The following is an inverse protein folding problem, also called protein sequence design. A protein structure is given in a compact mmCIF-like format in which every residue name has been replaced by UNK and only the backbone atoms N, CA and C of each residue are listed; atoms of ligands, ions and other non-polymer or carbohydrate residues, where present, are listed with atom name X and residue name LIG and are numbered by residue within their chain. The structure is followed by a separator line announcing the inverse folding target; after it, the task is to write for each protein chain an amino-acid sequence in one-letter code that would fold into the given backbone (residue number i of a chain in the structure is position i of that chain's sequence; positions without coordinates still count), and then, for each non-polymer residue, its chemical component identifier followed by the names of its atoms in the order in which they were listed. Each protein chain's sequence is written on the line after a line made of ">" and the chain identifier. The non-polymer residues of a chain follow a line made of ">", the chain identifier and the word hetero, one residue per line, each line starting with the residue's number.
data_IF_679101454160
#
_entry.id   IF_679101454160
#
_cell.length_a   1.000
_cell.length_b   1.000
_cell.length_c   1.000
_cell.angle_alpha   90.00
_cell.angle_beta   90.00
_cell.angle_gamma   90.00
#
_symmetry.space_group_name_H-M   'P 1'
#
loop_
_entity.id
_entity.type
_entity.pdbx_description
1 polymer ?
#
# COMPACT_ATOMS: atom_id res chain seq x y z
N UNK A 1 8.88 2.26 0.94
CA UNK A 1 8.77 1.22 1.87
C UNK A 1 8.63 -0.18 1.10
N UNK A 2 9.19 -1.12 1.01
CA UNK A 2 9.28 -2.41 0.41
C UNK A 2 8.58 -3.05 0.88
N UNK A 3 7.08 -3.77 0.33
CA UNK A 3 6.34 -4.78 1.13
C UNK A 3 6.30 -5.93 0.06
N UNK A 4 6.31 -7.07 -0.19
CA UNK A 4 6.58 -8.12 -0.40
C UNK A 4 6.82 -8.01 -2.26
N UNK A 5 8.28 -7.02 -1.98
CA UNK A 5 8.24 -7.20 -3.48
C UNK A 5 8.19 -5.58 -4.49
N UNK A 6 7.04 -4.98 -3.76
CA UNK A 6 6.63 -4.02 -3.95
C UNK A 6 6.94 -2.46 -3.39
N UNK A 7 7.37 -1.67 -3.77
CA UNK A 7 7.99 -0.46 -3.43
C UNK A 7 6.68 0.50 -3.02
N UNK A 8 6.18 1.24 -1.89
CA UNK A 8 4.89 2.08 -1.20
C UNK A 8 5.66 2.83 -0.73
N UNK A 9 5.57 4.47 -1.54
CA UNK A 9 6.25 5.46 -0.82
C UNK A 9 4.53 6.43 -0.18
N UNK A 10 5.00 7.22 0.85
CA UNK A 10 4.16 8.40 1.05
C UNK A 10 4.21 9.88 0.77
N UNK A 11 3.37 10.46 -0.50
CA UNK A 11 4.06 11.53 -1.14
C UNK A 11 2.96 12.89 -1.22
N UNK A 12 3.52 14.30 -1.53
CA UNK A 12 2.69 15.22 -1.14
C UNK A 12 2.57 15.85 -2.41
N UNK A 13 1.10 15.68 -2.63
CA UNK A 13 0.23 16.04 -3.63
C UNK A 13 -0.20 17.74 -3.89
N UNK A 14 -0.71 18.17 -4.83
CA UNK A 14 -1.46 19.27 -4.54
C UNK A 14 -3.01 19.15 -3.37
N UNK A 15 -3.52 18.21 -3.58
CA UNK A 15 -4.82 17.73 -3.02
C UNK A 15 -4.49 17.30 -1.38
N UNK A 16 -3.10 17.30 -1.15
CA UNK A 16 -3.07 16.37 0.12
C UNK A 16 -1.78 15.25 0.07
N UNK A 17 -1.40 14.30 1.62
CA UNK A 17 -0.84 13.56 1.27
C UNK A 17 -1.50 12.16 0.94
N UNK A 18 -0.62 11.64 -0.04
CA UNK A 18 -1.37 10.09 -0.45
C UNK A 18 -0.46 8.87 -0.26
N UNK A 19 -0.68 8.09 -0.32
CA UNK A 19 -0.07 6.24 -0.41
C UNK A 19 0.09 5.93 -1.79
N UNK A 20 1.39 5.79 -2.52
CA UNK A 20 1.72 5.68 -3.47
C UNK A 20 2.43 4.21 -3.49
N UNK A 21 2.13 2.97 -4.78
CA UNK A 21 2.88 2.46 -5.62
C UNK A 21 3.91 2.82 -6.10
N UNK A 22 4.71 2.66 -6.10
CA UNK A 22 6.19 3.18 -7.13
C UNK A 22 6.43 1.75 -7.88
N UNK A 23 6.75 2.60 -8.87
CA UNK A 23 6.86 1.34 -10.38
C UNK A 23 8.08 1.80 -10.82
N UNK A 24 8.95 0.35 -11.11
CA UNK A 24 10.39 0.77 -11.26
C UNK A 24 10.43 0.97 -12.65
N UNK A 25 9.90 2.11 -13.09
CA UNK A 25 9.92 3.47 -14.27
C UNK A 25 9.72 4.40 -13.73
N UNK A 26 9.63 4.65 -12.30
CA UNK A 26 9.42 5.80 -11.32
C UNK A 26 7.98 6.19 -11.59
N UNK A 27 6.98 5.49 -12.11
CA UNK A 27 5.67 6.06 -12.13
C UNK A 27 4.98 5.63 -10.53
N UNK A 28 4.32 6.74 -10.16
CA UNK A 28 3.65 6.84 -9.04
C UNK A 28 1.95 6.38 -9.13
N UNK A 29 1.28 5.26 -8.66
CA UNK A 29 0.34 4.52 -8.76
C UNK A 29 -0.67 4.93 -7.77
N UNK A 30 -1.43 6.33 -7.40
CA UNK A 30 -2.44 6.45 -6.28
C UNK A 30 -3.13 5.26 -5.46
N UNK A 31 -2.87 4.66 -4.30
CA UNK A 31 -4.07 3.77 -3.57
C UNK A 31 -4.84 4.61 -2.87
N UNK A 32 -4.42 5.48 -1.94
CA UNK A 32 -5.04 6.30 -0.99
C UNK A 32 -4.48 8.37 -1.25
N UNK A 33 -5.71 8.40 -1.18
CA UNK A 33 -5.66 9.74 -1.07
C UNK A 33 -6.39 10.91 -0.34
N UNK A 34 -7.14 9.86 0.83
CA UNK A 34 -7.53 10.69 1.90
C UNK A 34 -6.94 10.83 3.32
N UNK A 35 -5.61 11.58 2.97
CA UNK A 35 -4.93 11.47 4.49
C UNK A 35 -4.81 12.94 4.45
N UNK A 36 -5.11 13.49 5.86
CA UNK A 36 -5.06 14.99 6.59
C UNK A 36 -3.71 15.49 6.69
N UNK A 37 -2.38 14.51 7.09
CA UNK A 37 -1.19 14.97 7.24
C UNK A 37 -0.05 13.61 7.00
N UNK A 38 0.99 14.24 7.22
CA UNK A 38 2.17 12.88 6.95
C UNK A 38 2.27 11.92 7.65
N UNK A 39 1.68 12.40 9.02
CA UNK A 39 2.07 10.74 10.29
C UNK A 39 1.19 10.24 10.26
N UNK A 40 -0.11 10.49 9.58
CA UNK A 40 -1.32 9.58 9.61
C UNK A 40 -0.80 8.82 8.12
N UNK A 41 0.02 9.73 6.82
CA UNK A 41 -0.13 9.22 6.09
C UNK A 41 1.24 7.78 5.91
N UNK A 42 2.24 8.54 7.21
CA UNK A 42 3.24 7.10 7.59
C UNK A 42 2.65 6.22 8.47
N UNK A 43 1.67 6.14 9.52
CA UNK A 43 1.14 5.36 10.26
C UNK A 43 0.34 4.35 9.77
N UNK A 44 -0.60 4.86 8.31
CA UNK A 44 -1.26 4.07 7.48
C UNK A 44 -0.45 2.97 6.60
N UNK A 45 0.58 3.89 5.97
CA UNK A 45 1.84 2.87 5.33
C UNK A 45 2.61 1.39 6.10
N UNK A 46 2.60 2.24 7.45
CA UNK A 46 3.19 1.09 8.26
C UNK A 46 2.10 -0.02 8.35
N UNK A 47 0.61 0.49 8.86
CA UNK A 47 -0.17 -0.26 8.71
C UNK A 47 -0.37 -1.88 7.84
N UNK A 48 -0.27 -0.97 6.68
CA UNK A 48 -0.43 -1.77 5.26
C UNK A 48 0.54 -2.50 5.32
N UNK A 49 1.75 -2.38 5.64
CA UNK A 49 3.17 -3.46 6.01
C UNK A 49 2.30 -4.66 6.62
N UNK A 50 2.39 -3.90 8.03
CA UNK A 50 2.17 -5.27 8.68
C UNK A 50 1.18 -5.84 8.37
N UNK A 51 -0.37 -5.58 8.28
CA UNK A 51 -1.22 -6.58 7.59
C UNK A 51 -1.10 -7.47 6.33
N UNK A 52 0.02 -6.90 5.23
CA UNK A 52 -0.12 -7.34 3.98
C UNK A 52 0.98 -8.40 4.09
N UNK A 53 1.81 -8.32 5.13
CA UNK A 53 3.27 -9.20 5.69
C UNK A 53 2.45 -10.69 6.46
N UNK A 54 1.33 -9.91 7.20
CA UNK A 54 0.73 -10.96 7.89
C UNK A 54 -0.06 -11.63 7.58
N UNK A 55 -0.90 -11.00 6.49
CA UNK A 55 -1.79 -11.73 5.79
C UNK A 55 -1.00 -12.89 4.65
N UNK A 56 0.27 -12.82 3.66
CA UNK A 56 1.43 -13.43 2.95
C UNK A 56 1.77 -14.28 3.92
N UNK A 57 2.10 -14.37 4.90
CA UNK A 57 2.61 -15.27 6.01
C UNK A 57 1.52 -16.62 6.10
N UNK A 58 0.44 -15.81 6.57
CA UNK A 58 -1.10 -16.74 7.14
C UNK A 58 -1.13 -17.79 6.11
N UNK A 59 -1.18 -17.00 5.08
CA UNK A 59 -1.52 -17.75 3.47
C UNK A 59 -0.29 -18.72 3.24
N UNK A 60 1.03 -18.73 3.75
CA UNK A 60 2.43 -19.41 3.88
C UNK A 60 2.23 -19.41 1.77
N UNK A 61 1.90 -18.53 1.19
CA UNK A 61 2.61 -18.31 -0.39
C UNK A 61 3.58 -17.33 -0.63
N UNK A 62 4.08 -17.56 -1.58
CA UNK A 62 4.92 -16.41 -1.70
C UNK A 62 4.74 -14.94 -2.25
N UNK A 63 5.61 -14.27 -2.03
CA UNK A 63 4.96 -12.60 -2.30
C UNK A 63 4.61 -12.60 -3.77
N UNK A 64 5.28 -13.23 -4.75
CA UNK A 64 4.74 -13.09 -5.81
C UNK A 64 3.44 -14.03 -6.69
N UNK A 65 3.20 -14.63 -5.58
CA UNK A 65 2.25 -15.40 -5.42
C UNK A 65 0.63 -14.79 -5.46
N UNK A 66 0.88 -14.40 -3.93
CA UNK A 66 0.44 -13.18 -3.16
C UNK A 66 -0.46 -12.36 -4.08
N UNK A 67 1.05 -11.46 -4.76
CA UNK A 67 0.26 -10.35 -5.51
C UNK A 67 -0.65 -10.89 -6.68
N UNK A 68 -0.18 -12.37 -7.06
CA UNK A 68 -1.00 -12.79 -8.41
C UNK A 68 -2.44 -12.64 -8.19
N UNK A 69 -2.95 -13.50 -6.79
CA UNK A 69 -4.00 -14.07 -6.40
C UNK A 69 -5.03 -12.46 -5.74
N UNK A 70 -4.50 -11.49 -5.25
CA UNK A 70 -4.77 -10.74 -4.29
C UNK A 70 -4.80 -8.82 -4.90
N UNK A 71 -3.87 -8.82 -5.76
CA UNK A 71 -3.72 -7.52 -6.04
C UNK A 71 -5.06 -6.48 -6.47
N UNK A 72 -6.24 -7.04 -6.88
CA UNK A 72 -7.16 -6.02 -7.18
C UNK A 72 -7.89 -6.01 -5.43
N UNK A 73 -8.04 -7.14 -4.69
CA UNK A 73 -8.42 -7.15 -3.49
C UNK A 73 -8.29 -5.93 -2.68
N UNK A 74 -6.94 -6.37 -2.63
CA UNK A 74 -5.91 -5.61 -1.65
C UNK A 74 -5.97 -4.14 -2.06
N UNK A 75 -5.84 -3.97 -3.56
CA UNK A 75 -6.43 -2.43 -3.71
C UNK A 75 -7.93 -2.27 -3.51
N UNK A 76 -8.78 -2.46 -3.46
CA UNK A 76 -9.92 -2.16 -3.34
C UNK A 76 -10.51 -2.05 -1.74
N UNK A 77 -9.88 -2.88 -0.46
CA UNK A 77 -9.61 -2.89 0.68
C UNK A 77 -9.18 -1.99 1.36
N UNK A 78 -7.71 -1.26 0.68
CA UNK A 78 -6.67 0.03 0.92
C UNK A 78 -7.99 1.02 0.80
N UNK A 79 -8.38 1.62 -0.10
CA UNK A 79 -9.64 2.20 -0.57
C UNK A 79 -10.61 2.21 0.37
N UNK A 80 -11.25 0.85 0.62
CA UNK A 80 -12.15 0.93 1.61
C UNK A 80 -12.32 0.43 3.31
N UNK A 81 -10.57 0.39 3.93
CA UNK A 81 -10.64 -0.11 5.31
C UNK A 81 -10.56 1.12 5.77
N UNK A 82 -10.25 1.95 5.56
CA UNK A 82 -10.10 3.32 6.60
C UNK A 82 -11.20 4.34 6.17
N UNK A 83 -12.01 3.96 6.54
CA UNK A 83 -12.89 5.03 7.37
C UNK A 83 -13.34 4.66 8.76
#
# INVERSE_FOLDING_TARGET
>A
MNILGKEFITELMPDGWVICEKWLDGALSVIDNQLSNRKEASNKLQHLCDFLTQDCQTLGVSPEQYWQERNEVIIAQLIHQIH
#
